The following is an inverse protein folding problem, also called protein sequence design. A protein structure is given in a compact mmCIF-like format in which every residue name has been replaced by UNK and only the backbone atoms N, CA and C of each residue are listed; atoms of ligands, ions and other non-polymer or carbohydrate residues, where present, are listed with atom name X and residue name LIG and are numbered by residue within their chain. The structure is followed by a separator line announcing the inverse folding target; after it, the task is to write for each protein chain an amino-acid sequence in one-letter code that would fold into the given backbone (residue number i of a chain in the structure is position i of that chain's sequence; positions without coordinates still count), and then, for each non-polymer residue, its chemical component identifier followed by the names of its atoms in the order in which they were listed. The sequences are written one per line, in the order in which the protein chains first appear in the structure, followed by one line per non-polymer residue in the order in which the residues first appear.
data_IF_392243860836
#
_entry.id   IF_392243860836
#
_cell.length_a   1.000
_cell.length_b   1.000
_cell.length_c   1.000
_cell.angle_alpha   90.00
_cell.angle_beta   90.00
_cell.angle_gamma   90.00
#
_symmetry.space_group_name_H-M   'P 1'
#
loop_
_entity.id
_entity.type
_entity.pdbx_description
1 polymer ?
#
# COMPACT_ATOMS: atom_id res chain seq x y z
N UNK A 1 43.93 12.72 8.10
CA UNK A 1 42.55 12.51 9.17
C UNK A 1 41.68 13.69 8.63
N UNK A 2 41.21 13.56 7.58
CA UNK A 2 40.29 14.68 7.74
C UNK A 2 39.51 14.27 6.03
N UNK A 3 38.47 13.73 6.28
CA UNK A 3 37.17 14.18 5.28
C UNK A 3 35.83 13.21 5.92
N UNK A 4 36.34 12.16 7.01
CA UNK A 4 35.45 11.17 7.27
C UNK A 4 34.28 11.74 8.33
N UNK A 5 34.40 12.79 8.88
CA UNK A 5 33.69 13.80 9.89
C UNK A 5 32.58 14.98 10.16
N UNK A 6 32.59 14.98 8.68
CA UNK A 6 31.34 15.89 8.10
C UNK A 6 30.18 15.90 7.18
N UNK A 7 30.02 14.50 7.17
CA UNK A 7 28.53 14.11 5.99
C UNK A 7 27.99 13.62 7.07
N UNK A 8 27.42 13.60 7.96
CA UNK A 8 26.51 13.15 8.88
C UNK A 8 24.73 13.59 8.91
N UNK A 9 24.68 15.05 8.10
CA UNK A 9 23.90 15.27 7.66
C UNK A 9 23.45 15.48 6.39
N UNK A 10 24.05 15.57 5.28
CA UNK A 10 23.60 16.17 3.73
C UNK A 10 23.29 15.06 3.19
N UNK A 11 21.65 15.13 2.56
CA UNK A 11 21.22 14.64 1.30
C UNK A 11 21.97 14.56 0.19
N UNK A 12 21.91 13.23 -0.41
CA UNK A 12 22.72 13.52 -1.42
C UNK A 12 21.62 13.46 -2.96
N UNK A 13 21.36 14.27 -3.84
CA UNK A 13 20.44 14.39 -4.83
C UNK A 13 21.00 13.58 -6.28
N UNK A 14 20.79 12.83 -6.65
CA UNK A 14 20.94 11.71 -7.96
C UNK A 14 19.88 11.90 -9.05
N UNK A 15 20.11 11.74 -10.62
CA UNK A 15 19.94 11.68 -11.45
C UNK A 15 20.00 10.31 -11.36
N UNK A 16 19.17 9.46 -11.91
CA UNK A 16 19.32 8.16 -12.17
C UNK A 16 19.07 7.91 -13.95
N UNK A 17 20.10 7.15 -14.64
CA UNK A 17 19.76 6.72 -16.19
C UNK A 17 18.79 5.90 -16.24
N UNK A 18 18.11 5.26 -17.36
CA UNK A 18 16.95 4.57 -17.18
C UNK A 18 17.10 3.21 -16.86
N UNK A 19 18.64 3.04 -17.30
CA UNK A 19 19.51 1.67 -16.86
C UNK A 19 19.34 1.57 -15.48
N UNK A 20 19.50 2.39 -14.75
CA UNK A 20 20.09 2.20 -13.13
C UNK A 20 18.88 2.61 -12.71
N UNK A 21 17.37 2.77 -12.94
CA UNK A 21 15.89 2.60 -12.25
C UNK A 21 16.13 1.06 -12.36
N UNK A 22 16.25 0.97 -13.09
CA UNK A 22 16.04 -0.90 -13.35
C UNK A 22 16.20 -2.09 -12.19
N UNK A 23 17.30 -1.49 -11.58
CA UNK A 23 18.03 -2.14 -10.61
C UNK A 23 17.41 -1.67 -9.22
N UNK A 24 15.80 -0.96 -9.41
CA UNK A 24 15.63 -0.60 -7.90
C UNK A 24 14.12 -1.26 -8.07
N UNK A 25 13.70 -1.36 -9.24
CA UNK A 25 12.51 -1.89 -9.63
C UNK A 25 12.22 -3.34 -9.18
N UNK A 26 10.77 -3.47 -8.20
CA UNK A 26 10.77 -4.74 -7.70
C UNK A 26 10.54 -5.76 -9.47
N UNK A 27 10.40 -6.86 -9.26
CA UNK A 27 10.26 -8.14 -10.64
C UNK A 27 9.07 -8.28 -10.64
N UNK A 28 8.21 -8.18 -12.01
CA UNK A 28 7.51 -8.33 -12.53
C UNK A 28 6.60 -9.25 -11.97
N UNK A 29 6.73 -10.48 -11.25
CA UNK A 29 6.18 -11.39 -10.70
C UNK A 29 5.36 -10.79 -9.43
N UNK A 30 6.19 -9.82 -8.58
CA UNK A 30 5.84 -9.04 -7.23
C UNK A 30 5.39 -8.14 -7.51
N UNK A 31 5.18 -7.01 -8.87
CA UNK A 31 4.00 -6.36 -9.09
C UNK A 31 2.55 -6.76 -9.58
N UNK A 32 2.63 -7.44 -10.43
CA UNK A 32 1.66 -8.21 -10.26
C UNK A 32 0.95 -9.19 -9.44
N UNK A 33 1.20 -9.51 -8.13
CA UNK A 33 1.45 -10.08 -7.32
C UNK A 33 0.64 -8.84 -6.47
N UNK A 34 1.18 -7.92 -6.30
CA UNK A 34 0.55 -6.70 -5.77
C UNK A 34 -0.60 -6.10 -6.10
N UNK A 35 -1.03 -5.78 -7.44
CA UNK A 35 -2.16 -5.84 -8.21
C UNK A 35 -3.22 -6.29 -7.90
N UNK A 36 -3.10 -7.56 -7.94
CA UNK A 36 -4.24 -8.97 -7.41
C UNK A 36 -4.61 -8.77 -6.05
N UNK A 37 -3.57 -8.71 -5.72
CA UNK A 37 -3.93 -8.46 -4.00
C UNK A 37 -4.62 -7.16 -3.96
N UNK A 38 -4.17 -5.74 -4.25
CA UNK A 38 -5.23 -4.69 -4.19
C UNK A 38 -6.32 -4.90 -4.48
N UNK A 39 -6.58 -5.67 -5.84
CA UNK A 39 -7.81 -6.02 -6.55
C UNK A 39 -8.62 -6.82 -5.68
N UNK A 40 -8.22 -8.04 -5.11
CA UNK A 40 -8.81 -8.73 -4.68
C UNK A 40 -9.61 -8.12 -3.37
N UNK A 41 -8.70 -7.34 -2.41
CA UNK A 41 -8.97 -6.57 -1.46
C UNK A 41 -9.97 -5.54 -1.20
N UNK A 42 -9.54 -5.00 -2.45
CA UNK A 42 -11.24 -3.73 -2.67
C UNK A 42 -12.47 -4.14 -3.17
N UNK A 43 -12.13 -5.72 -4.01
CA UNK A 43 -13.89 -6.05 -3.69
C UNK A 43 -14.44 -6.97 -2.61
N UNK A 44 -13.52 -7.62 -1.73
CA UNK A 44 -13.92 -8.08 -0.73
C UNK A 44 -14.40 -7.03 0.42
N UNK A 45 -13.88 -5.69 0.27
CA UNK A 45 -14.13 -4.79 1.43
C UNK A 45 -15.24 -4.39 0.52
N UNK A 46 -15.52 -4.26 -0.23
CA UNK A 46 -16.63 -3.62 -1.19
C UNK A 46 -17.95 -4.46 -1.19
N UNK A 47 -17.70 -5.89 -0.91
CA UNK A 47 -19.09 -6.81 -0.92
C UNK A 47 -19.39 -6.70 0.24
N UNK A 48 -18.66 -6.77 1.44
CA UNK A 48 -18.84 -6.97 2.53
C UNK A 48 -19.10 -5.22 3.15
N UNK A 49 -19.34 -3.98 2.64
CA UNK A 49 -19.67 -2.75 3.22
C UNK A 49 -18.59 -2.21 4.15
N UNK A 50 -17.39 -2.90 3.79
CA UNK A 50 -16.35 -1.94 4.80
C UNK A 50 -15.18 -0.85 3.97
N UNK A 51 -15.68 0.25 4.49
CA UNK A 51 -15.05 1.46 3.48
C UNK A 51 -13.38 1.59 3.70
N UNK A 52 -12.82 1.75 3.06
CA UNK A 52 -11.26 1.61 2.97
C UNK A 52 -10.59 2.57 2.20
N UNK A 53 -9.27 3.37 3.29
CA UNK A 53 -8.93 4.21 1.80
C UNK A 53 -7.56 3.97 1.71
N UNK A 54 -6.43 4.35 0.20
CA UNK A 54 -5.20 4.00 0.42
C UNK A 54 -4.44 4.95 1.19
N UNK A 55 -3.13 4.73 2.22
CA UNK A 55 -2.67 5.44 2.86
C UNK A 55 -0.94 5.18 2.71
N UNK A 56 -0.26 6.24 3.54
CA UNK A 56 1.53 5.97 2.88
C UNK A 56 1.64 6.24 1.61
N UNK A 57 2.46 4.79 1.75
CA UNK A 57 3.50 4.26 0.51
C UNK A 57 2.86 4.40 -0.98
N UNK A 58 1.28 3.96 -0.66
CA UNK A 58 0.31 3.29 -1.66
C UNK A 58 -0.40 4.58 -2.52
N UNK A 59 -0.84 5.29 -1.60
CA UNK A 59 -1.58 6.51 -1.76
C UNK A 59 -0.42 7.70 -2.38
N UNK A 60 0.91 7.53 -1.95
CA UNK A 60 1.58 8.24 -2.53
C UNK A 60 2.02 7.76 -4.23
N UNK A 61 2.10 6.46 -4.36
CA UNK A 61 1.78 5.45 -5.77
C UNK A 61 0.73 5.79 -6.41
N UNK A 62 -0.59 6.12 -5.82
CA UNK A 62 -1.48 6.40 -6.61
C UNK A 62 -1.62 7.39 -7.24
N UNK A 63 -0.98 8.95 -6.49
CA UNK A 63 -1.33 9.86 -7.00
C UNK A 63 0.34 10.24 -7.76
N UNK A 64 1.32 9.85 -7.64
CA UNK A 64 2.42 10.23 -8.49
C UNK A 64 2.78 9.42 -9.67
N UNK A 65 2.09 8.02 -9.84
CA UNK A 65 2.11 6.70 -10.38
C UNK A 65 1.33 6.15 -11.02
N UNK A 66 0.13 6.57 -10.94
CA UNK A 66 -1.02 5.80 -10.96
C UNK A 66 -1.02 4.45 -11.10
N UNK A 67 -0.41 3.99 -9.90
CA UNK A 67 0.10 2.48 -9.29
C UNK A 67 1.20 2.32 -8.38
N UNK A 68 1.53 0.97 -7.76
CA UNK A 68 2.48 0.90 -7.34
C UNK A 68 3.64 1.80 -7.62
N UNK A 69 4.39 2.08 -6.86
CA UNK A 69 5.76 3.29 -6.47
C UNK A 69 6.69 1.95 -7.02
N UNK A 70 7.47 2.07 -8.21
CA UNK A 70 8.58 0.84 -8.69
C UNK A 70 9.23 0.45 -7.83
N UNK A 71 9.79 0.31 -7.08
CA UNK A 71 10.67 0.06 -5.90
C UNK A 71 10.03 -0.37 -4.40
N UNK A 72 8.78 -0.09 -4.27
CA UNK A 72 7.66 0.31 -3.25
C UNK A 72 7.26 -1.29 -3.04
N UNK A 73 7.34 -2.30 -1.99
CA UNK A 73 6.87 -3.66 -2.07
C UNK A 73 6.38 -4.11 -1.22
N UNK A 74 5.17 -3.33 -0.45
CA UNK A 74 4.15 -3.62 0.22
C UNK A 74 2.56 -2.99 -0.46
N UNK A 75 1.82 -2.71 0.33
CA UNK A 75 0.31 -2.03 0.16
C UNK A 75 -0.11 -1.64 1.66
N UNK A 76 -0.45 -0.40 1.42
CA UNK A 76 -1.24 0.06 2.86
C UNK A 76 -2.51 0.89 2.58
N UNK A 77 -3.24 0.30 3.73
CA UNK A 77 -4.65 0.89 3.38
C UNK A 77 -5.20 1.00 4.99
N UNK A 78 -6.19 2.07 5.31
CA UNK A 78 -6.83 2.64 6.54
C UNK A 78 -8.27 1.88 6.07
N UNK A 79 -8.74 1.18 7.18
CA UNK A 79 -10.17 1.38 7.62
C UNK A 79 -10.51 1.61 8.99
N UNK A 80 -11.59 2.30 9.29
CA UNK A 80 -12.32 2.85 10.30
C UNK A 80 -12.43 1.57 11.47
N UNK A 81 -12.43 1.77 12.67
CA UNK A 81 -12.22 0.77 14.01
C UNK A 81 -14.10 0.20 13.86
N UNK A 82 -15.05 0.77 13.35
CA UNK A 82 -16.41 0.37 13.39
C UNK A 82 -16.46 -0.87 12.30
N UNK A 83 -15.63 -0.73 11.51
CA UNK A 83 -15.89 -1.70 9.97
C UNK A 83 -14.56 -3.08 11.17
N UNK A 84 -13.95 -2.98 11.87
CA UNK A 84 -12.87 -3.53 12.53
C UNK A 84 -13.53 -5.22 12.47
N UNK A 85 -14.91 -5.44 13.03
CA UNK A 85 -15.25 -6.63 13.20
C UNK A 85 -15.71 -7.05 12.33
N UNK A 86 -16.46 -6.39 10.92
CA UNK A 86 -16.86 -6.60 9.79
C UNK A 86 -15.60 -7.91 8.73
N UNK A 87 -14.46 -6.59 9.09
CA UNK A 87 -13.02 -6.85 8.48
C UNK A 87 -12.67 -8.65 9.18
N UNK A 88 -12.72 -8.76 10.04
CA UNK A 88 -12.61 -10.07 11.05
C UNK A 88 -13.52 -11.35 10.56
N UNK A 89 -14.80 -11.20 10.03
CA UNK A 89 -15.73 -11.81 9.81
C UNK A 89 -15.27 -12.35 8.51
N UNK A 90 -14.63 -11.50 7.54
CA UNK A 90 -14.48 -11.71 6.11
C UNK A 90 -12.75 -12.12 5.99
N UNK A 91 -11.60 -12.33 6.85
CA UNK A 91 -10.95 -13.02 6.78
C UNK A 91 -10.42 -14.69 6.16
N UNK A 92 -11.17 -15.60 6.54
CA UNK A 92 -11.56 -16.67 6.31
C UNK A 92 -11.60 -16.32 4.68
N UNK A 93 -11.95 -15.53 3.89
CA UNK A 93 -12.16 -15.59 2.86
C UNK A 93 -10.83 -15.09 2.05
N UNK A 94 -10.44 -14.30 2.74
CA UNK A 94 -8.74 -13.77 2.19
C UNK A 94 -8.16 -15.39 2.07
N UNK A 95 -8.33 -16.06 2.99
CA UNK A 95 -7.50 -17.40 3.00
C UNK A 95 -8.06 -18.73 2.00
N UNK A 96 -9.06 -18.42 1.77
CA UNK A 96 -9.48 -19.47 0.40
C UNK A 96 -9.47 -18.47 -1.03
N UNK A 97 -8.92 -17.43 -0.99
CA UNK A 97 -8.20 -16.69 -2.69
C UNK A 97 -6.75 -17.41 -2.28
N UNK A 98 -6.04 -17.76 -1.73
CA UNK A 98 -4.70 -18.38 -1.28
C UNK A 98 -3.97 -16.98 -0.57
N UNK A 99 -4.44 -16.24 0.36
CA UNK A 99 -3.62 -15.40 0.92
C UNK A 99 -3.19 -15.76 2.70
N UNK A 100 -2.65 -15.26 3.13
CA UNK A 100 -2.26 -15.70 4.58
C UNK A 100 -2.28 -14.66 5.19
N UNK A 101 -3.45 -14.59 6.69
CA UNK A 101 -3.33 -13.65 7.33
C UNK A 101 -2.85 -13.48 8.33
N UNK A 102 -2.48 -12.20 9.43
CA UNK A 102 -1.92 -12.53 9.87
C UNK A 102 -2.48 -11.12 11.01
N UNK A 103 -2.75 -11.30 12.44
CA UNK A 103 -3.04 -10.00 12.78
C UNK A 103 -2.34 -9.74 14.33
N UNK A 104 -2.08 -8.50 14.56
CA UNK A 104 -1.24 -8.60 16.02
C UNK A 104 -1.55 -6.77 16.40
N UNK A 105 -0.60 -5.87 15.92
CA UNK A 105 -0.84 -4.46 15.77
C UNK A 105 -2.32 -3.99 14.78
N UNK A 106 -1.99 -4.46 13.69
CA UNK A 106 -2.58 -4.41 12.41
C UNK A 106 -2.55 -5.61 11.69
N UNK A 107 -4.12 -5.55 10.64
CA UNK A 107 -3.77 -6.83 9.95
C UNK A 107 -2.98 -7.11 8.60
N UNK A 108 -2.31 -8.13 8.57
CA UNK A 108 -1.29 -8.35 6.91
C UNK A 108 -1.96 -9.42 6.65
N UNK A 109 -2.32 -9.23 5.46
CA UNK A 109 -2.95 -10.24 3.98
C UNK A 109 -1.53 -10.08 2.93
N UNK A 110 -1.09 -11.43 2.94
CA UNK A 110 0.54 -11.69 2.29
C UNK A 110 -0.39 -12.81 1.34
N UNK A 111 0.45 -12.76 -0.16
CA UNK A 111 0.74 -14.10 -0.84
C UNK A 111 1.90 -13.94 -1.19
N UNK A 112 2.47 -13.05 -2.45
CA UNK A 112 4.38 -12.77 -2.67
C UNK A 112 4.08 -11.92 -2.23
N UNK A 113 3.73 -10.76 -1.94
CA UNK A 113 3.50 -9.59 -1.20
C UNK A 113 2.39 -9.22 0.15
N UNK A 114 3.05 -8.38 0.55
CA UNK A 114 1.78 -8.28 1.85
C UNK A 114 0.93 -6.94 1.62
N UNK A 115 -0.44 -6.52 2.27
CA UNK A 115 -1.27 -5.45 2.54
C UNK A 115 -1.06 -5.50 3.51
N UNK A 116 -1.19 -4.10 4.27
CA UNK A 116 -0.85 -3.50 5.98
C UNK A 116 -2.23 -3.04 5.58
N UNK A 117 -3.36 -3.66 6.86
CA UNK A 117 -4.40 -2.52 6.83
C UNK A 117 -4.26 -1.90 8.49
N UNK A 118 -4.35 -0.57 8.66
CA UNK A 118 -4.37 0.21 9.69
C UNK A 118 -5.89 0.62 10.07
N UNK A 119 -5.97 0.47 11.38
CA UNK A 119 -7.65 0.67 11.93
C UNK A 119 -7.47 2.29 12.55
N UNK A 120 -7.84 2.78 12.01
CA UNK A 120 -8.13 4.39 12.31
C UNK A 120 -9.38 4.72 13.10
N UNK A 121 -9.27 5.24 14.30
CA UNK A 121 -10.80 6.20 14.76
C UNK A 121 -10.74 7.99 14.99
N UNK A 122 -12.06 8.03 14.57
CA UNK A 122 -12.19 9.88 14.74
C UNK A 122 -11.73 10.11 16.43
N UNK A 123 -10.78 11.28 16.27
CA UNK A 123 -10.52 12.31 17.35
C UNK A 123 -10.89 13.57 16.96
N UNK A 124 -11.98 14.05 17.38
CA UNK A 124 -12.54 15.95 17.30
C UNK A 124 -12.59 15.59 15.39
N UNK A 125 -11.56 15.90 14.92
CA UNK A 125 -11.14 16.25 13.71
C UNK A 125 -10.27 15.74 13.09
N UNK A 126 -9.94 14.95 13.49
CA UNK A 126 -9.17 14.16 12.86
C UNK A 126 -9.36 12.41 12.85
N UNK A 127 -9.12 11.67 12.01
CA UNK A 127 -8.66 9.92 12.05
C UNK A 127 -7.35 9.59 11.98
N UNK A 128 -7.29 9.14 13.24
CA UNK A 128 -5.63 8.52 13.89
C UNK A 128 -5.78 6.70 14.27
N UNK A 129 -4.39 6.44 14.09
CA UNK A 129 -3.85 5.45 14.19
C UNK A 129 -4.75 4.66 15.57
N UNK A 130 -6.08 3.56 15.62
CA UNK A 130 -6.25 3.24 16.91
C UNK A 130 -5.12 2.51 17.88
N UNK A 131 -4.47 1.61 17.64
CA UNK A 131 -3.25 1.06 18.05
C UNK A 131 -2.06 2.03 18.92
N UNK A 132 -2.06 2.77 19.96
CA UNK A 132 -1.15 3.56 20.45
C UNK A 132 0.21 2.98 19.98
N UNK A 133 0.50 1.68 20.01
CA UNK A 133 1.95 1.92 19.44
C UNK A 133 2.36 2.14 18.34
N UNK A 134 1.52 1.96 16.93
CA UNK A 134 1.64 2.79 16.01
C UNK A 134 1.26 4.04 15.28
N UNK A 135 -0.01 4.53 16.59
CA UNK A 135 0.62 6.24 16.11
C UNK A 135 2.11 6.72 16.75
N UNK A 136 2.80 5.66 17.96
CA UNK A 136 4.21 6.42 18.52
C UNK A 136 4.77 6.14 17.08
N UNK A 137 5.11 4.98 16.86
CA UNK A 137 5.75 4.25 15.10
C UNK A 137 5.50 5.82 14.03
N UNK A 138 4.44 5.82 13.85
CA UNK A 138 4.10 6.72 13.02
C UNK A 138 2.76 8.10 13.15
N UNK A 139 3.90 8.82 13.83
CA UNK A 139 2.97 10.07 14.78
C UNK A 139 2.24 11.06 13.77
N UNK A 140 2.93 10.98 12.35
CA UNK A 140 2.09 12.09 11.22
C UNK A 140 1.45 11.20 10.45
N UNK A 141 0.81 9.90 10.20
CA UNK A 141 -0.06 8.90 10.12
C UNK A 141 -1.29 9.33 10.20
N UNK A 142 -2.49 10.98 9.50
CA UNK A 142 -3.59 10.88 10.53
C UNK A 142 -3.79 11.81 9.45
N UNK A 143 -5.44 11.88 9.18
CA UNK A 143 -6.24 12.72 8.22
C UNK A 143 -7.31 13.50 9.26
N UNK A 144 -7.19 15.18 8.21
CA UNK A 144 -7.75 15.71 9.23
C UNK A 144 -9.55 15.27 8.45
N UNK A 145 -10.57 15.41 8.63
CA UNK A 145 -11.59 15.48 8.27
C UNK A 145 -12.09 15.85 6.93
N UNK A 146 -11.56 17.35 6.73
CA UNK A 146 -11.83 17.65 5.23
C UNK A 146 -10.83 16.66 4.07
N UNK A 147 -9.36 16.06 4.76
CA UNK A 147 -8.95 15.00 3.69
C UNK A 147 -8.83 14.18 3.48
N UNK A 148 -9.59 13.14 4.78
CA UNK A 148 -9.86 12.02 4.18
C UNK A 148 -11.20 11.77 3.78
N UNK A 149 -12.63 12.53 3.86
CA UNK A 149 -13.94 12.51 3.54
C UNK A 149 -13.91 13.47 2.43
N UNK A 150 -15.23 13.84 1.50
CA UNK A 150 -16.15 12.26 1.15
C UNK A 150 -14.23 11.35 0.44
N UNK A 151 -14.06 10.15 0.73
CA UNK A 151 -13.20 9.19 -0.02
C UNK A 151 -13.53 9.44 -1.64
N UNK A 152 -12.59 9.79 -2.38
CA UNK A 152 -12.08 9.74 -4.03
C UNK A 152 -11.95 8.22 -4.61
N UNK A 153 -11.89 8.41 -5.94
CA UNK A 153 -11.19 7.18 -6.56
C UNK A 153 -10.09 7.83 -7.02
N UNK A 154 -8.65 6.94 -7.19
CA UNK A 154 -8.00 6.75 -7.53
C UNK A 154 -7.74 6.19 -8.87
N UNK A 155 -7.31 6.13 -10.00
CA UNK A 155 -6.31 5.38 -10.96
C UNK A 155 -5.31 4.44 -10.08
N UNK A 156 -4.98 2.90 -10.22
CA UNK A 156 -3.70 2.35 -9.55
C UNK A 156 -3.76 1.19 -10.48
N UNK A 157 -2.47 1.26 -11.29
CA UNK A 157 -2.34 0.25 -12.20
C UNK A 157 -3.68 0.27 -13.15
N UNK A 158 -4.10 -1.05 -13.74
CA UNK A 158 -5.53 -1.84 -14.37
C UNK A 158 -6.79 -1.30 -13.37
N UNK A 159 -6.53 -1.19 -11.96
CA UNK A 159 -8.05 -0.75 -11.12
C UNK A 159 -7.79 0.81 -11.13
N UNK A 160 -9.33 0.92 -10.08
CA UNK A 160 -9.34 1.97 -9.67
C UNK A 160 -9.12 1.79 -8.11
N UNK A 161 -9.54 2.28 -7.12
CA UNK A 161 -9.27 2.40 -5.32
C UNK A 161 -9.86 3.67 -4.93
N UNK A 162 -10.17 3.36 -3.85
CA UNK A 162 -10.59 4.22 -2.68
C UNK A 162 -9.55 4.85 -2.09
N UNK A 163 -9.36 6.52 -2.03
CA UNK A 163 -8.26 7.27 -1.21
C UNK A 163 -9.18 8.86 -0.93
N UNK A 164 -7.97 8.96 0.23
CA UNK A 164 -8.55 10.45 1.03
C UNK A 164 -8.66 11.56 -0.34
N UNK A 165 -10.15 12.60 -0.08
CA UNK A 165 -10.57 13.42 -0.78
C UNK A 165 -8.63 14.61 -0.90
N UNK A 166 -8.63 14.90 -0.34
CA UNK A 166 -6.77 15.77 -0.02
C UNK A 166 -6.16 15.22 0.17
N UNK A 167 -5.39 14.67 -0.74
CA UNK A 167 -3.84 14.33 0.04
C UNK A 167 -2.64 14.76 0.33
N UNK A 168 -2.40 16.37 -0.28
CA UNK A 168 -1.11 16.95 -0.19
C UNK A 168 -0.79 17.28 0.91
N UNK A 169 -1.48 17.55 1.77
CA UNK A 169 -1.36 17.61 3.20
C UNK A 169 -0.39 16.57 3.96
N UNK A 170 -1.26 15.76 3.97
CA UNK A 170 -0.94 14.18 4.35
C UNK A 170 0.27 13.70 4.07
N UNK A 171 0.65 14.08 2.82
CA UNK A 171 1.81 13.26 2.38
C UNK A 171 2.83 14.36 2.32
N UNK A 172 2.79 15.53 2.45
CA UNK A 172 3.79 16.82 3.21
C UNK A 172 4.20 16.37 4.49
N UNK A 173 3.41 16.21 5.36
CA UNK A 173 3.66 15.41 6.67
C UNK A 173 3.99 14.31 6.77
N UNK A 174 3.79 13.19 5.88
CA UNK A 174 5.02 11.97 5.98
C UNK A 174 6.19 12.00 4.95
N UNK A 175 5.98 12.59 4.10
CA UNK A 175 7.25 12.46 2.83
C UNK A 175 7.41 14.10 2.75
N UNK A 176 8.23 14.40 2.80
CA UNK A 176 9.35 15.60 2.49
C UNK A 176 9.58 15.69 1.02
N UNK A 177 9.05 16.69 0.35
CA UNK A 177 9.40 16.83 -1.36
C UNK A 177 9.13 15.63 -1.78
N UNK A 178 8.29 14.71 -1.39
CA UNK A 178 7.83 13.67 -2.39
C UNK A 178 7.53 13.99 -4.12
N UNK A 179 6.72 14.89 -4.19
CA UNK A 179 6.44 15.66 -5.11
C UNK A 179 7.47 15.74 -6.21
N UNK A 180 9.39 15.99 -5.25
CA UNK A 180 10.23 16.29 -6.26
C UNK A 180 11.50 15.03 -6.36
N UNK A 181 11.01 14.24 -4.89
CA UNK A 181 12.16 13.22 -5.44
C UNK A 181 11.67 11.84 -4.21
N UNK A 182 12.49 11.18 -4.96
CA UNK A 182 11.76 9.57 -4.42
C UNK A 182 13.27 8.96 -3.73
N UNK A 183 12.56 8.81 -2.67
CA UNK A 183 13.30 8.13 -1.29
C UNK A 183 13.07 6.49 -1.35
N UNK A 184 14.26 5.87 -1.33
CA UNK A 184 14.11 4.16 -1.05
C UNK A 184 14.01 4.23 0.65
N UNK A 185 12.76 3.98 0.90
CA UNK A 185 12.92 3.34 2.55
C UNK A 185 13.29 1.72 2.88
N UNK A 186 13.73 1.67 3.82
CA UNK A 186 14.00 0.59 4.25
C UNK A 186 12.81 -0.68 3.49
N UNK A 187 13.08 -1.36 2.65
CA UNK A 187 11.85 -1.93 2.38
C UNK A 187 11.84 -3.61 3.34
N UNK A 188 10.17 -3.49 2.81
CA UNK A 188 10.16 -4.70 3.71
C UNK A 188 10.40 -6.02 3.68
N UNK A 189 11.08 -6.40 2.47
CA UNK A 189 11.64 -7.82 2.00
C UNK A 189 13.29 -7.31 1.49
N UNK A 190 13.87 -8.80 1.60
CA UNK A 190 14.97 -8.98 1.13
C UNK A 190 15.49 -8.69 -0.90
N UNK A 191 14.10 -7.51 -1.20
CA UNK A 191 14.56 -7.81 -2.79
C UNK A 191 15.19 -6.04 -2.97
N UNK A 192 16.25 -5.48 -2.24
CA UNK A 192 17.29 -4.68 -2.11
C UNK A 192 17.67 -5.12 -0.62
N UNK A 193 18.48 -5.98 -0.33
CA UNK A 193 19.10 -6.85 0.84
C UNK A 193 19.76 -5.80 1.55
N UNK A 194 20.61 -5.66 0.74
CA UNK A 194 21.43 -4.10 0.98
C UNK A 194 21.47 -2.76 0.43
N UNK A 195 20.45 -2.03 1.00
CA UNK A 195 21.27 -0.49 0.65
C UNK A 195 22.26 0.36 1.31
N UNK A 196 23.47 0.24 0.74
CA UNK A 196 24.75 0.91 1.06
C UNK A 196 23.96 2.45 2.50
N UNK A 197 24.78 2.54 3.31
CA UNK A 197 24.19 3.89 3.53
C UNK A 197 24.76 5.05 3.25
N UNK A 198 24.86 5.07 1.71
CA UNK A 198 24.80 5.77 0.44
C UNK A 198 23.42 6.07 0.07
N UNK A 199 23.07 4.93 0.07
CA UNK A 199 22.02 4.76 -0.94
C UNK A 199 20.69 5.35 0.09
N UNK A 200 20.65 4.41 1.43
CA UNK A 200 19.63 5.55 2.23
C UNK A 200 19.99 7.18 2.69
N UNK A 201 20.85 7.58 2.21
CA UNK A 201 20.97 9.09 2.48
C UNK A 201 20.34 9.82 0.77
N UNK A 202 19.95 9.27 -0.15
CA UNK A 202 20.14 9.72 -1.50
C UNK A 202 18.48 9.82 -1.70
N UNK A 203 18.56 11.42 -2.36
CA UNK A 203 17.24 12.12 -2.65
C UNK A 203 17.28 11.34 -4.41
N UNK A 204 16.03 10.63 -5.19
CA UNK A 204 16.33 10.40 -6.50
C UNK A 204 15.58 11.11 -7.15
N UNK A 205 16.05 11.97 -7.96
CA UNK A 205 15.18 13.14 -8.58
C UNK A 205 14.06 12.03 -9.67
N UNK A 206 13.01 12.70 -9.90
CA UNK A 206 12.00 12.15 -10.36
C UNK A 206 12.19 12.12 -11.56
N UNK A 207 12.45 11.05 -12.77
CA UNK A 207 12.72 11.24 -13.89
C UNK A 207 11.63 10.71 -14.75
N UNK A 208 11.04 10.94 -15.98
CA UNK A 208 10.13 10.11 -16.75
C UNK A 208 10.13 8.91 -16.73
N UNK A 209 11.25 7.93 -16.47
CA UNK A 209 11.10 6.87 -16.38
C UNK A 209 10.79 6.13 -15.10
N UNK A 210 11.44 7.34 -13.57
CA UNK A 210 10.99 6.61 -12.81
C UNK A 210 10.22 6.92 -11.64
N UNK A 211 8.70 7.85 -12.92
CA UNK A 211 7.68 8.15 -12.56
C UNK A 211 6.67 6.97 -13.20
N UNK A 212 7.35 6.08 -14.08
CA UNK A 212 6.21 4.87 -14.52
C UNK A 212 6.20 4.15 -13.44
N UNK A 213 4.91 3.29 -12.75
CA UNK A 213 4.74 2.48 -11.76
C UNK A 213 4.96 1.16 -11.64
N UNK A 214 5.47 0.77 -11.20
CA UNK A 214 5.60 -0.95 -11.00
C UNK A 214 4.75 -1.67 -12.05
N UNK A 215 5.59 -2.66 -13.27
CA UNK A 215 5.21 -3.36 -14.18
C UNK A 215 5.23 -4.85 -14.12
N UNK A 216 4.71 -5.53 -14.60
CA UNK A 216 3.21 -5.31 -15.61
C UNK A 216 1.84 -5.18 -14.50
N UNK A 217 1.13 -4.49 -15.07
CA UNK A 217 -0.05 -3.80 -14.42
C UNK A 217 -1.56 -4.72 -14.73
N UNK A 218 -0.96 -6.09 -15.05
CA UNK A 218 -1.95 -7.31 -15.25
C UNK A 218 -2.00 -7.80 -16.73
N UNK A 219 -2.69 -8.79 -17.25
CA UNK A 219 -3.86 -9.19 -16.66
C UNK A 219 -4.08 -9.36 -15.18
N UNK A 220 -5.20 -9.25 -14.41
CA UNK A 220 -5.49 -9.37 -13.42
C UNK A 220 -6.69 -10.92 -13.06
N UNK A 221 -6.44 -11.46 -12.35
CA UNK A 221 -7.81 -12.47 -12.48
C UNK A 221 -8.47 -12.43 -11.36
N UNK A 222 -10.18 -12.85 -11.73
CA UNK A 222 -11.30 -12.37 -11.17
C UNK A 222 -11.35 -13.10 -9.96
N UNK A 223 -10.65 -13.65 -9.05
CA UNK A 223 -10.59 -14.74 -8.15
C UNK A 223 -11.56 -14.73 -7.19
N UNK A 224 -12.19 -13.28 -6.58
CA UNK A 224 -13.45 -13.44 -5.37
C UNK A 224 -14.70 -13.93 -6.13
N UNK A 225 -15.00 -13.52 -7.35
CA UNK A 225 -16.15 -14.03 -7.98
C UNK A 225 -16.42 -15.60 -8.34
N UNK A 226 -14.95 -16.37 -8.47
CA UNK A 226 -14.76 -17.37 -8.84
C UNK A 226 -15.39 -18.26 -7.58
N UNK A 227 -14.31 -17.70 -6.07
CA UNK A 227 -14.78 -18.80 -5.24
C UNK A 227 -15.91 -18.12 -4.53
N UNK A 228 -16.80 -17.59 -4.82
CA UNK A 228 -17.88 -17.41 -4.49
C UNK A 228 -19.36 -17.79 -4.83
N UNK A 229 -18.99 -18.12 -6.42
CA UNK A 229 -19.40 -19.21 -7.69
C UNK A 229 -19.27 -21.00 -6.78
N UNK A 230 -17.79 -20.98 -6.48
CA UNK A 230 -17.57 -22.41 -6.02
C UNK A 230 -18.83 -22.92 -4.32
N UNK A 231 -18.06 -21.64 -3.72
CA UNK A 231 -19.36 -22.25 -2.34
C UNK A 231 -21.07 -22.26 -2.61
N UNK A 232 -22.02 -21.57 -3.66
CA UNK A 232 -22.63 -21.51 -3.78
C UNK A 232 -23.17 -23.37 -4.56
N UNK A 233 -22.40 -23.52 -5.21
CA UNK A 233 -22.69 -25.00 -5.92
C UNK A 233 -22.65 -25.58 -5.22
N UNK A 234 -21.82 -25.58 -4.16
CA UNK A 234 -21.92 -27.02 -3.00
C UNK A 234 -23.18 -26.90 -2.43
N UNK A 235 -23.48 -26.30 -2.07
CA UNK A 235 -24.81 -25.85 -0.93
C UNK A 235 -26.02 -26.65 -2.11
N UNK A 236 -26.29 -26.80 -3.34
CA UNK A 236 -27.20 -26.98 -3.52
C UNK A 236 -27.31 -28.95 -3.77
N UNK A 237 -26.79 -29.57 -3.28
CA UNK A 237 -26.59 -31.41 -2.81
C UNK A 237 -26.92 -31.43 -1.44
N UNK A 238 -28.28 -31.35 -1.17
CA UNK A 238 -28.67 -31.81 0.26
C UNK A 238 -30.23 -32.42 0.36
N UNK A 239 -30.92 -32.98 0.27
CA UNK A 239 -32.45 -33.44 0.38
C UNK A 239 -33.24 -33.12 -0.63
N UNK A 240 -33.49 -33.90 -1.66
CA UNK A 240 -34.57 -35.20 -2.12
C UNK A 240 -34.67 -36.33 -0.90
N UNK A 241 -35.98 -35.89 -0.14
CA UNK A 241 -37.16 -36.92 0.44
C UNK A 241 -37.15 -37.78 -0.22
#
# INVERSE_FOLDING_TARGET
MCYAYLLEHDWRYVTLSDEQVKKYRISEKKAIALYQLMKDTHELLGKNNINYWIEGGTLLGAVRHQGIIPFDDDLDIGIMHEDEIRLQQILPQFEQLGYRVKHNKIYVICGERCLDIFVFHKENDKFVLFNQSMRNKYPNDFFYDYELYPLKKYKFGSIEVYGPSEYKENLNRQYLEWDKYAIIYSPHSLHLPLLSNIEKKTKFILTLELLKPAQPLGPLEDKVNIVNSATFSGMCRGYSL
#
